data_IF_386970538924
#
_entry.id   IF_386970538924
#
_cell.length_a   1.000
_cell.length_b   1.000
_cell.length_c   1.000
_cell.angle_alpha   90.00
_cell.angle_beta   90.00
_cell.angle_gamma   90.00
#
_symmetry.space_group_name_H-M   'P 1'
#
loop_
_entity.id
_entity.type
_entity.pdbx_description
1 polymer ?
#
# COMPACT_ATOMS: atom_id res chain seq x y z
N UNK A 1 2.45 -24.49 11.54
CA UNK A 1 1.29 -23.37 12.04
C UNK A 1 0.92 -22.66 10.93
N UNK A 2 1.79 -21.80 10.84
CA UNK A 2 1.94 -21.00 9.73
C UNK A 2 0.78 -20.65 8.49
N UNK A 3 1.16 -22.22 7.74
CA UNK A 3 0.90 -22.07 6.79
C UNK A 3 -0.72 -22.85 6.23
N UNK A 4 -1.35 -23.50 7.58
CA UNK A 4 -2.81 -23.61 7.97
C UNK A 4 -3.76 -22.35 8.38
N UNK A 5 -2.94 -21.43 8.68
CA UNK A 5 -3.45 -20.17 9.18
C UNK A 5 -3.93 -19.42 8.03
N UNK A 6 -2.57 -19.25 7.12
CA UNK A 6 -2.27 -18.03 5.96
C UNK A 6 -3.63 -18.73 5.04
N UNK A 7 -3.56 -19.65 4.45
CA UNK A 7 -4.74 -19.83 4.12
C UNK A 7 -6.11 -20.10 4.31
N UNK A 8 -6.76 -19.82 5.95
CA UNK A 8 -7.84 -19.93 5.90
C UNK A 8 -8.23 -18.49 6.25
N UNK A 9 -7.02 -17.68 6.99
CA UNK A 9 -7.20 -16.18 6.94
C UNK A 9 -5.91 -15.45 6.04
N UNK A 10 -6.20 -15.55 4.64
CA UNK A 10 -5.43 -14.83 4.13
C UNK A 10 -5.21 -13.25 4.32
N UNK A 11 -5.90 -12.35 5.01
CA UNK A 11 -5.92 -11.27 5.73
C UNK A 11 -5.04 -10.95 6.41
N UNK A 12 -4.11 -11.77 7.56
CA UNK A 12 -3.40 -11.57 8.73
C UNK A 12 -2.03 -11.50 7.62
N UNK A 13 -1.42 -12.40 6.49
CA UNK A 13 -0.21 -12.05 6.45
C UNK A 13 -0.20 -11.34 5.08
N UNK A 14 -1.82 -11.00 4.45
CA UNK A 14 -1.76 -9.23 3.49
C UNK A 14 -1.25 -8.27 4.72
N UNK A 15 -1.87 -8.07 5.59
CA UNK A 15 -2.12 -7.22 6.91
C UNK A 15 -0.53 -7.09 7.00
N UNK A 16 0.44 -7.97 7.72
CA UNK A 16 1.45 -8.18 8.34
C UNK A 16 2.23 -7.16 7.34
N UNK A 17 2.39 -7.98 6.03
CA UNK A 17 3.11 -7.58 4.51
C UNK A 17 2.91 -5.83 4.07
N UNK A 18 1.79 -6.01 3.75
CA UNK A 18 1.05 -4.90 3.53
C UNK A 18 1.73 -3.72 4.93
N UNK A 19 1.65 -3.41 5.65
CA UNK A 19 2.11 -2.90 6.71
C UNK A 19 3.57 -2.73 6.61
N UNK A 20 4.16 -3.64 6.58
CA UNK A 20 5.87 -3.60 6.40
C UNK A 20 6.39 -3.01 5.41
N UNK A 21 6.03 -3.39 4.20
CA UNK A 21 6.23 -2.82 2.91
C UNK A 21 5.65 -1.01 2.72
N UNK A 22 4.73 -1.08 3.02
CA UNK A 22 3.93 0.71 3.06
C UNK A 22 4.77 1.27 4.22
N UNK A 23 5.53 0.95 4.91
CA UNK A 23 6.91 1.55 6.25
C UNK A 23 7.73 1.57 5.94
N UNK A 24 8.62 0.57 4.71
CA UNK A 24 9.89 1.23 3.98
C UNK A 24 9.67 1.98 3.28
N UNK A 25 8.35 1.93 2.31
CA UNK A 25 8.17 2.86 1.33
C UNK A 25 8.40 4.32 2.14
N UNK A 26 7.14 5.01 3.01
CA UNK A 26 7.08 6.02 3.40
C UNK A 26 8.37 6.83 3.92
N UNK A 27 9.31 5.39 4.94
CA UNK A 27 10.55 5.87 4.79
C UNK A 27 11.43 6.03 3.82
N UNK A 28 11.49 5.52 2.96
CA UNK A 28 12.24 5.78 1.42
C UNK A 28 11.60 6.82 1.23
N UNK A 29 10.41 7.42 0.51
CA UNK A 29 10.00 8.12 0.29
C UNK A 29 10.05 9.75 1.32
N UNK A 30 10.66 9.58 1.97
CA UNK A 30 10.52 10.80 3.52
C UNK A 30 11.11 12.14 2.45
N UNK A 31 12.28 12.54 2.54
CA UNK A 31 13.03 13.20 1.67
C UNK A 31 12.21 14.08 0.93
N UNK A 32 11.24 13.06 0.19
CA UNK A 32 10.06 13.85 -0.80
C UNK A 32 9.16 14.89 -0.26
N UNK A 33 8.86 14.97 0.93
CA UNK A 33 8.16 15.94 1.89
C UNK A 33 8.73 17.03 2.52
N UNK A 34 7.89 18.01 2.26
CA UNK A 34 8.63 18.92 3.00
C UNK A 34 9.09 19.19 4.45
N UNK A 35 8.69 17.84 5.64
CA UNK A 35 8.56 17.92 6.51
C UNK A 35 9.42 16.86 6.92
N UNK A 36 10.65 16.85 5.98
CA UNK A 36 11.55 15.47 6.24
C UNK A 36 12.67 16.42 7.02
N UNK A 37 13.06 17.34 7.35
CA UNK A 37 13.77 17.76 8.23
C UNK A 37 13.43 17.67 9.76
N UNK A 38 12.04 17.98 9.99
CA UNK A 38 11.73 17.59 11.32
C UNK A 38 12.23 16.65 12.07
N UNK A 39 12.35 16.32 13.60
CA UNK A 39 13.17 15.67 14.87
C UNK A 39 12.56 14.24 14.10
N UNK A 40 13.03 13.34 14.81
CA UNK A 40 12.81 11.96 14.27
C UNK A 40 11.41 11.52 15.16
N UNK A 41 11.33 11.80 16.42
CA UNK A 41 9.82 11.60 16.66
C UNK A 41 8.90 11.76 16.23
N UNK A 42 8.99 12.84 15.46
CA UNK A 42 7.98 13.27 15.18
C UNK A 42 7.83 12.60 13.20
N UNK A 43 9.23 12.25 12.32
CA UNK A 43 9.07 11.44 11.71
C UNK A 43 8.29 10.33 12.05
N UNK A 44 9.03 9.26 12.60
CA UNK A 44 8.62 8.17 12.94
C UNK A 44 7.00 8.18 13.27
N UNK A 45 6.35 8.65 14.48
CA UNK A 45 5.17 8.71 14.64
C UNK A 45 4.17 9.10 12.72
N UNK A 46 4.52 10.34 12.08
CA UNK A 46 3.61 10.63 10.66
C UNK A 46 4.21 9.26 10.01
N UNK A 47 5.44 8.83 9.38
CA UNK A 47 5.49 8.15 8.42
C UNK A 47 4.86 6.43 9.07
N UNK A 48 5.26 5.95 10.25
CA UNK A 48 3.62 5.06 10.84
C UNK A 48 3.09 5.31 10.72
N UNK A 49 2.05 6.26 10.90
CA UNK A 49 0.40 6.32 10.64
C UNK A 49 0.47 6.42 9.43
N UNK A 50 1.06 7.10 8.46
CA UNK A 50 0.59 6.90 6.86
C UNK A 50 0.59 5.36 6.65
N UNK A 51 1.89 4.59 6.96
CA UNK A 51 1.95 3.37 6.28
C UNK A 51 0.60 2.05 7.43
N UNK A 52 0.20 2.55 8.29
CA UNK A 52 -1.19 2.38 8.69
C UNK A 52 -2.18 2.17 8.20
N UNK A 53 -2.38 3.95 7.83
CA UNK A 53 -3.56 3.95 6.68
C UNK A 53 -3.47 3.12 5.76
N UNK A 54 -2.10 3.15 4.82
CA UNK A 54 -2.37 2.59 3.24
C UNK A 54 -2.34 1.19 3.40
N UNK A 55 -2.12 0.35 4.96
CA UNK A 55 -2.02 -1.06 4.87
C UNK A 55 -3.34 -0.98 5.11
N UNK A 56 -4.60 0.00 5.94
CA UNK A 56 -5.89 -0.31 5.76
C UNK A 56 -6.53 -0.21 4.53
N UNK A 57 -6.02 1.11 3.92
CA UNK A 57 -6.44 1.37 2.29
C UNK A 57 -6.35 -0.37 1.40
N UNK A 58 -5.62 -0.71 1.97
CA UNK A 58 -4.92 -2.45 0.81
C UNK A 58 -5.63 -3.08 1.26
N UNK A 59 -5.77 -3.68 2.63
CA UNK A 59 -6.78 -4.37 3.16
C UNK A 59 -8.07 -4.08 2.59
N UNK A 60 -8.65 -2.94 2.51
CA UNK A 60 -10.20 -2.51 2.42
C UNK A 60 -10.13 -2.96 0.53
N UNK A 61 -8.92 -2.60 0.23
CA UNK A 61 -9.36 -3.00 -1.61
C UNK A 61 -9.36 -4.38 -1.82
N UNK A 62 -8.31 -5.27 -1.06
CA UNK A 62 -8.07 -6.69 -0.94
C UNK A 62 -10.15 -7.26 -0.92
N UNK A 63 -10.45 -7.08 0.40
CA UNK A 63 -11.90 -7.15 1.13
C UNK A 63 -12.92 -7.16 -0.30
N UNK A 64 -12.98 -5.73 -0.73
CA UNK A 64 -13.77 -5.98 -1.45
C UNK A 64 -13.26 -6.41 -2.88
N UNK A 65 -12.25 -6.35 -3.40
CA UNK A 65 -12.04 -7.47 -4.86
C UNK A 65 -12.45 -8.81 -4.19
N UNK A 66 -12.13 -9.10 -3.19
CA UNK A 66 -12.41 -11.02 -2.66
C UNK A 66 -13.94 -11.03 -2.63
N UNK A 67 -14.47 -9.77 -2.04
CA UNK A 67 -15.93 -10.13 -2.22
C UNK A 67 -16.68 -10.16 -3.75
N UNK A 68 -16.24 -9.32 -4.55
CA UNK A 68 -16.80 -9.00 -5.52
C UNK A 68 -16.21 -10.59 -7.00
N UNK A 69 -15.04 -11.14 -6.58
CA UNK A 69 -14.50 -12.30 -7.20
C UNK A 69 -14.93 -13.41 -6.30
N UNK A 70 -15.66 -13.42 -5.34
CA UNK A 70 -16.09 -14.34 -4.26
C UNK A 70 -14.52 -15.40 -4.28
N UNK A 71 -13.67 -14.84 -3.82
CA UNK A 71 -12.50 -15.46 -3.79
C UNK A 71 -11.31 -15.12 -2.66
N UNK A 72 -10.99 -15.40 -1.83
CA UNK A 72 -10.06 -14.73 -0.92
C UNK A 72 -8.52 -15.15 -1.28
N UNK A 73 -8.22 -16.13 -2.22
CA UNK A 73 -6.91 -16.52 -2.49
C UNK A 73 -6.90 -15.94 -4.13
N UNK A 74 -7.79 -14.91 -4.59
CA UNK A 74 -7.41 -14.30 -5.85
C UNK A 74 -5.90 -13.97 -6.40
N UNK A 75 -5.25 -13.53 -4.98
CA UNK A 75 -3.96 -12.85 -4.79
C UNK A 75 -2.45 -14.09 -5.22
N UNK A 76 -2.74 -14.86 -4.52
CA UNK A 76 -2.16 -16.35 -4.48
C UNK A 76 -2.19 -17.00 -6.16
N UNK A 77 -3.31 -17.12 -6.15
CA UNK A 77 -4.07 -17.50 -7.32
C UNK A 77 -3.05 -16.71 -8.63
N UNK A 78 -2.81 -15.46 -8.65
CA UNK A 78 -2.41 -14.52 -9.88
C UNK A 78 -3.14 -14.39 -10.61
N UNK A 79 -4.60 -14.27 -10.25
CA UNK A 79 -5.71 -13.73 -11.21
C UNK A 79 -5.58 -12.66 -11.63
N UNK A 80 -6.06 -11.99 -12.60
CA UNK A 80 -5.34 -11.15 -13.40
C UNK A 80 -6.58 -9.80 -13.04
N UNK A 81 -7.95 -10.61 -12.82
CA UNK A 81 -9.21 -9.68 -13.04
C UNK A 81 -8.94 -9.09 -11.83
N UNK A 82 -8.97 -9.54 -10.55
CA UNK A 82 -8.97 -9.43 -9.38
C UNK A 82 -8.37 -8.14 -9.20
N UNK A 83 -6.74 -8.81 -9.64
CA UNK A 83 -5.61 -7.75 -9.35
C UNK A 83 -5.77 -6.96 -9.90
N UNK A 84 -6.62 -5.88 -11.20
CA UNK A 84 -6.42 -5.21 -11.77
C UNK A 84 -7.85 -4.22 -10.92
N UNK A 85 -8.93 -4.96 -10.63
CA UNK A 85 -9.53 -4.03 -9.62
C UNK A 85 -8.91 -3.40 -8.06
N UNK A 86 -8.09 -4.57 -7.95
CA UNK A 86 -7.33 -4.43 -6.81
C UNK A 86 -6.10 -3.27 -6.56
N UNK A 87 -5.95 -2.83 -7.86
CA UNK A 87 -4.89 -1.74 -7.69
C UNK A 87 -5.17 -0.52 -8.51
N UNK A 88 -6.87 -0.62 -9.26
CA UNK A 88 -7.47 0.44 -9.43
C UNK A 88 -8.06 0.92 -8.30
N UNK A 89 -8.68 0.22 -7.43
CA UNK A 89 -9.25 0.81 -6.09
C UNK A 89 -8.15 1.70 -5.48
N UNK A 90 -7.06 0.88 -5.29
CA UNK A 90 -5.94 1.52 -4.39
C UNK A 90 -5.64 3.12 -5.01
N UNK A 91 -5.06 3.01 -6.58
CA UNK A 91 -5.22 4.34 -7.36
C UNK A 91 -5.88 5.33 -7.23
N UNK A 92 -7.14 5.08 -7.32
CA UNK A 92 -8.27 5.69 -7.38
C UNK A 92 -8.41 6.28 -5.71
N UNK A 93 -8.04 5.86 -4.84
CA UNK A 93 -8.09 6.50 -3.34
C UNK A 93 -6.74 7.22 -2.92
N UNK A 94 -5.22 6.72 -3.64
CA UNK A 94 -4.62 7.73 -3.21
C UNK A 94 -4.62 8.95 -4.26
N UNK A 95 -5.05 8.85 -5.44
CA UNK A 95 -5.39 10.11 -6.35
C UNK A 95 -6.05 10.92 -5.96
N UNK A 96 -7.72 10.28 -5.12
CA UNK A 96 -8.45 11.35 -4.46
C UNK A 96 -7.84 12.03 -3.03
N UNK A 97 -6.17 11.07 -2.31
CA UNK A 97 -5.98 11.77 -1.44
C UNK A 97 -4.99 12.34 -1.23
N UNK A 98 -4.47 12.15 -2.24
CA UNK A 98 -2.85 13.22 -2.21
C UNK A 98 -3.46 14.46 -2.87
N UNK A 99 -4.37 14.65 -3.59
CA UNK A 99 -5.25 16.12 -4.26
C UNK A 99 -5.82 16.71 -3.12
N UNK A 100 -6.61 15.77 -2.19
CA UNK A 100 -7.33 16.27 -1.13
C UNK A 100 -6.57 17.27 -0.19
N UNK A 101 -5.18 15.95 0.95
CA UNK A 101 -4.34 16.27 1.74
C UNK A 101 -3.59 17.47 1.13
N UNK A 102 -3.38 17.60 -0.21
CA UNK A 102 -2.45 18.67 -0.77
C UNK A 102 -3.03 19.90 -1.21
N UNK A 103 -4.33 19.86 -1.77
CA UNK A 103 -4.83 21.16 -2.39
C UNK A 103 -6.17 21.49 -1.39
N UNK A 104 -6.68 21.02 -0.81
CA UNK A 104 -7.55 20.93 0.21
C UNK A 104 -7.80 21.39 1.29
N UNK A 105 -6.86 20.24 2.01
CA UNK A 105 -6.94 20.03 3.40
C UNK A 105 -5.58 20.62 4.10
N UNK A 106 -4.62 20.78 3.44
CA UNK A 106 -3.03 20.97 3.35
C UNK A 106 -2.20 20.41 4.28
N UNK A 107 -2.40 19.16 4.54
CA UNK A 107 -2.36 17.82 5.87
C UNK A 107 -0.73 18.26 5.52
N UNK A 108 -0.10 17.68 4.49
CA UNK A 108 1.02 17.92 3.69
C UNK A 108 1.41 18.41 2.58
N UNK A 109 2.99 18.64 2.48
CA UNK A 109 3.03 19.35 1.62
C UNK A 109 4.63 18.64 0.61
N UNK A 110 5.11 18.54 -0.46
CA UNK A 110 5.87 18.10 -1.19
C UNK A 110 6.55 18.97 -1.29
N UNK A 111 8.21 18.21 -1.32
CA UNK A 111 9.48 18.86 -1.30
C UNK A 111 9.24 19.18 -2.47
N UNK A 112 10.34 20.76 -3.48
CA UNK A 112 10.60 20.74 -4.39
C UNK A 112 10.89 19.87 -5.47
N UNK A 113 11.93 18.80 -5.52
CA UNK A 113 12.13 17.31 -5.47
C UNK A 113 10.98 16.18 -5.78
N UNK A 114 9.83 16.34 -5.39
CA UNK A 114 9.30 15.69 -5.41
C UNK A 114 8.38 15.64 -7.14
N UNK A 115 9.03 14.33 -7.84
CA UNK A 115 8.33 14.68 -9.68
C UNK A 115 6.47 14.93 -9.14
N UNK A 116 5.79 15.10 -10.07
CA UNK A 116 4.42 15.73 -9.83
C UNK A 116 3.66 15.84 -11.23
N UNK A 117 2.29 15.60 -11.01
CA UNK A 117 1.83 15.34 -12.25
C UNK A 117 0.07 16.01 -12.30
N UNK A 118 -0.12 16.95 -12.36
CA UNK A 118 -1.50 17.50 -11.86
C UNK A 118 -1.43 18.05 -10.64
N UNK A 119 0.10 18.12 -9.93
CA UNK A 119 -0.07 18.57 -8.61
C UNK A 119 -0.02 17.41 -7.71
N UNK A 120 -0.09 16.27 -8.24
CA UNK A 120 -0.33 14.60 -7.32
C UNK A 120 1.10 14.27 -7.72
N UNK A 121 2.13 13.73 -6.86
CA UNK A 121 3.05 13.00 -6.54
C UNK A 121 3.23 11.81 -7.25
N UNK A 122 3.86 11.70 -8.31
CA UNK A 122 4.32 10.62 -8.83
C UNK A 122 4.62 9.61 -7.64
N UNK A 123 5.52 9.34 -6.69
CA UNK A 123 5.74 8.02 -5.93
C UNK A 123 4.80 7.88 -5.17
N UNK A 124 3.72 8.33 -4.41
CA UNK A 124 3.12 7.43 -3.82
C UNK A 124 1.93 6.73 -4.74
N UNK A 125 1.35 7.63 -6.55
CA UNK A 125 1.20 6.55 -7.32
C UNK A 125 2.11 5.49 -7.62
N UNK A 126 2.99 5.33 -7.54
CA UNK A 126 4.04 4.41 -7.66
C UNK A 126 4.32 3.29 -7.03
N UNK A 127 4.02 3.56 -5.33
CA UNK A 127 3.59 2.61 -4.09
C UNK A 127 2.40 1.91 -4.60
N UNK A 128 1.77 2.36 -5.17
CA UNK A 128 0.38 1.64 -5.54
C UNK A 128 0.45 0.75 -6.49
N UNK A 129 1.76 0.92 -7.58
CA UNK A 129 1.76 -0.52 -8.41
C UNK A 129 2.80 -1.15 -7.70
N UNK A 130 4.00 -0.84 -6.93
CA UNK A 130 4.93 -1.68 -6.49
C UNK A 130 4.61 -2.79 -5.40
N UNK A 131 3.79 -2.20 -4.61
CA UNK A 131 3.48 -2.37 -3.34
C UNK A 131 2.77 -3.87 -3.46
N UNK A 132 1.68 -4.09 -4.41
CA UNK A 132 0.77 -4.68 -4.58
C UNK A 132 1.79 -5.85 -5.64
N UNK A 133 2.32 -5.26 -6.37
CA UNK A 133 2.69 -6.48 -7.24
C UNK A 133 4.44 -7.24 -5.79
N UNK A 134 4.49 -6.21 -5.19
CA UNK A 134 5.71 -7.09 -4.46
C UNK A 134 4.87 -8.07 -3.52
N UNK A 135 3.93 -7.17 -2.70
CA UNK A 135 2.76 -8.47 -1.99
C UNK A 135 2.47 -9.52 -2.42
N UNK A 136 2.26 -9.67 -3.96
CA UNK A 136 1.82 -11.30 -4.51
C UNK A 136 3.16 -11.86 -4.62
N UNK A 137 4.14 -11.23 -5.45
CA UNK A 137 5.20 -12.05 -5.21
C UNK A 137 5.81 -13.24 -3.69
N UNK A 138 5.78 -12.21 -2.55
CA UNK A 138 5.96 -12.50 -1.93
C UNK A 138 4.91 -14.00 -1.47
N UNK A 139 3.73 -13.63 -1.27
CA UNK A 139 2.97 -14.70 -0.97
C UNK A 139 2.53 -15.98 -1.59
N UNK A 140 2.93 -15.77 -3.02
CA UNK A 140 3.10 -16.59 -4.50
C UNK A 140 4.31 -17.63 -3.91
N UNK A 141 5.18 -17.27 -3.54
CA UNK A 141 6.75 -17.55 -3.45
C UNK A 141 6.33 -18.45 -2.22
N UNK A 142 6.27 -18.08 -0.82
CA UNK A 142 5.41 -19.08 0.28
C UNK A 142 4.66 -19.60 0.12
N UNK A 143 4.04 -20.10 -0.78
CA UNK A 143 2.58 -21.28 -1.05
C UNK A 143 3.21 -22.31 -2.27
N UNK A 144 4.48 -21.72 -2.71
CA UNK A 144 5.35 -22.97 -3.74
C UNK A 144 6.55 -23.33 -3.12
N UNK A 145 7.10 -22.93 -1.71
CA UNK A 145 8.11 -23.96 -1.28
C UNK A 145 7.36 -25.53 -0.56
N UNK A 146 7.80 -26.49 -1.33
CA UNK A 146 7.95 -27.60 -0.73
C UNK A 146 8.19 -27.91 0.27
N UNK A 147 7.42 -28.83 1.04
CA UNK A 147 8.11 -29.21 2.18
C UNK A 147 9.19 -30.24 1.92
#
# INVERSE_FOLDING_TARGET
MFRGLSRRLPELPVAGLAFGLNAAWEFLQSPLYSDHGRELGYLLRTRLHCAGGDALILLFAFGVTSLIFRSRQWLRDGRRGPTVLFVALGLAYTIWSEWFNTQVSLSWQYAESMPQVFGIGLIPLAQWLAIPFLLALILRKCAFEPT
#
